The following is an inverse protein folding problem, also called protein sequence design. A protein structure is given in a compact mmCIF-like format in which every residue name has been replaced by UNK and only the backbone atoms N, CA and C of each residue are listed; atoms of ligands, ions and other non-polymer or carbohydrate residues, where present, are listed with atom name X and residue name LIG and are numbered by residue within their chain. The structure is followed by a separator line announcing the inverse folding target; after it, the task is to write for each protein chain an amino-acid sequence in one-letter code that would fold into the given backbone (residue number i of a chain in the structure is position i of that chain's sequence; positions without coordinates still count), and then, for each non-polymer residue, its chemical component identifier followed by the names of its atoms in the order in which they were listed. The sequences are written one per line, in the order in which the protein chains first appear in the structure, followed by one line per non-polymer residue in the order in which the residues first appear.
data_IF_123523748345
#
_entry.id   IF_123523748345
#
_cell.length_a   1.000
_cell.length_b   1.000
_cell.length_c   1.000
_cell.angle_alpha   90.00
_cell.angle_beta   90.00
_cell.angle_gamma   90.00
#
_symmetry.space_group_name_H-M   'P 1'
#
loop_
_entity.id
_entity.type
_entity.pdbx_description
1 polymer ?
#
# COMPACT_ATOMS: atom_id res chain seq x y z
N UNK A 1 -48.34 5.89 -23.67
CA UNK A 1 -46.91 7.01 -22.75
C UNK A 1 -47.21 6.28 -21.17
N UNK A 2 -46.31 5.30 -20.83
CA UNK A 2 -45.88 5.24 -19.51
C UNK A 2 -44.61 4.66 -19.36
N UNK A 3 -44.26 5.59 -18.41
CA UNK A 3 -43.00 5.52 -18.09
C UNK A 3 -42.04 4.32 -18.68
N UNK A 4 -41.05 4.15 -18.92
CA UNK A 4 -39.96 3.61 -18.67
C UNK A 4 -39.17 2.91 -17.31
N UNK A 5 -39.48 2.40 -16.75
CA UNK A 5 -38.28 1.30 -15.76
C UNK A 5 -37.31 1.77 -16.16
N UNK A 6 -36.52 2.93 -15.73
CA UNK A 6 -35.24 3.11 -15.90
C UNK A 6 -34.29 1.82 -15.02
N UNK A 7 -33.63 1.15 -15.61
CA UNK A 7 -32.45 0.33 -14.93
C UNK A 7 -31.59 0.70 -13.90
N UNK A 8 -31.43 1.20 -12.87
CA UNK A 8 -30.75 1.60 -11.96
C UNK A 8 -29.61 0.82 -12.31
N UNK A 9 -28.69 0.78 -13.34
CA UNK A 9 -27.30 0.17 -13.07
C UNK A 9 -26.64 0.49 -11.82
N UNK A 10 -26.65 -0.49 -10.59
CA UNK A 10 -25.96 -0.41 -9.52
C UNK A 10 -24.63 -0.70 -9.82
N UNK A 11 -23.48 0.28 -10.02
CA UNK A 11 -22.21 0.35 -10.35
C UNK A 11 -21.87 -0.40 -9.68
N UNK A 12 -21.01 -1.71 -9.25
CA UNK A 12 -20.82 -2.80 -8.57
C UNK A 12 -19.56 -2.48 -7.97
N UNK A 13 -19.40 -1.94 -6.53
CA UNK A 13 -17.99 -1.75 -6.27
C UNK A 13 -16.85 -2.43 -6.64
N UNK A 14 -15.65 -2.37 -7.40
CA UNK A 14 -14.41 -2.86 -7.63
C UNK A 14 -13.78 -2.98 -6.26
N UNK A 15 -13.91 -4.67 -5.97
CA UNK A 15 -12.99 -4.62 -4.69
C UNK A 15 -11.24 -4.99 -5.06
N UNK A 16 -10.42 -4.74 -4.55
CA UNK A 16 -9.08 -4.66 -4.51
C UNK A 16 -8.57 -5.61 -3.16
N UNK A 17 -8.13 -6.66 -2.83
CA UNK A 17 -7.03 -7.37 -1.79
C UNK A 17 -6.10 -6.49 -1.84
N UNK A 18 -5.18 -6.01 -0.98
CA UNK A 18 -3.79 -5.20 -0.75
C UNK A 18 -3.46 -6.21 0.46
N UNK A 19 -2.02 -6.14 0.25
CA UNK A 19 -0.94 -6.57 1.96
C UNK A 19 -0.36 -5.35 1.82
N UNK A 20 -0.52 -4.75 3.07
CA UNK A 20 0.31 -3.76 3.67
C UNK A 20 1.59 -4.32 4.60
N UNK A 21 2.34 -4.38 4.09
CA UNK A 21 3.57 -4.73 5.12
C UNK A 21 4.69 -3.27 5.19
N UNK A 22 6.08 -3.60 5.66
CA UNK A 22 6.91 -2.94 6.22
C UNK A 22 7.32 -2.70 7.55
N UNK A 23 8.26 -2.26 8.16
CA UNK A 23 9.17 -2.75 9.23
C UNK A 23 8.66 -1.68 10.28
N UNK A 24 9.10 -2.41 11.99
CA UNK A 24 7.82 -1.51 13.00
C UNK A 24 8.32 -0.38 12.61
N UNK A 25 6.85 0.40 13.61
CA UNK A 25 7.27 1.84 13.49
C UNK A 25 6.96 2.61 12.07
N UNK A 26 7.08 1.94 11.07
CA UNK A 26 6.74 2.97 9.49
C UNK A 26 5.90 3.74 9.42
N UNK A 27 4.88 3.30 10.23
CA UNK A 27 3.23 4.36 10.31
C UNK A 27 2.29 3.23 9.12
N UNK A 28 2.37 2.08 9.18
CA UNK A 28 1.07 1.27 8.38
C UNK A 28 -0.36 1.62 8.21
N UNK A 29 -0.66 1.27 9.75
CA UNK A 29 -2.05 1.32 10.28
C UNK A 29 -2.28 3.19 10.55
N UNK A 30 -1.44 3.94 10.74
CA UNK A 30 -1.42 5.53 10.60
C UNK A 30 -1.82 5.90 8.95
N UNK A 31 -1.33 5.19 7.73
CA UNK A 31 -1.81 5.25 6.34
C UNK A 31 -3.28 4.81 6.38
N UNK A 32 -3.24 3.64 6.82
CA UNK A 32 -4.89 2.96 6.54
C UNK A 32 -6.14 3.96 7.37
N UNK A 33 -5.57 4.05 8.51
CA UNK A 33 -6.81 5.31 9.02
C UNK A 33 -6.90 6.76 8.77
N UNK A 34 -5.86 7.28 8.23
CA UNK A 34 -5.36 8.35 7.24
C UNK A 34 -6.06 8.67 6.28
N UNK A 35 -6.35 7.45 5.55
CA UNK A 35 -7.13 7.59 3.99
C UNK A 35 -8.40 7.23 4.49
N UNK A 36 -8.74 6.61 5.64
CA UNK A 36 -10.13 6.27 5.97
C UNK A 36 -10.99 7.34 6.68
N UNK A 37 -10.28 7.77 7.63
CA UNK A 37 -11.05 8.97 7.93
C UNK A 37 -10.47 10.63 7.67
N UNK A 38 -9.73 10.89 6.30
CA UNK A 38 -9.46 11.50 6.42
C UNK A 38 -8.64 13.00 7.18
N UNK A 39 -8.51 12.49 8.56
CA UNK A 39 -8.01 12.87 9.58
C UNK A 39 -6.69 12.06 9.79
N UNK A 40 -5.84 12.73 10.90
CA UNK A 40 -4.89 11.85 11.63
C UNK A 40 -5.38 11.74 13.07
N UNK A 41 -4.85 10.32 13.07
CA UNK A 41 -5.70 9.33 14.50
C UNK A 41 -3.78 9.02 14.91
N UNK A 42 -3.76 9.01 15.99
CA UNK A 42 -3.00 8.58 16.88
C UNK A 42 -2.95 6.90 17.50
N UNK A 43 -1.68 6.27 16.54
CA UNK A 43 -2.16 4.35 17.06
C UNK A 43 -1.44 3.82 18.06
N UNK A 44 -1.89 2.90 18.21
CA UNK A 44 -1.05 2.00 19.68
C UNK A 44 -0.34 1.33 18.32
N UNK A 45 1.14 0.12 18.77
CA UNK A 45 1.36 -0.48 18.02
C UNK A 45 0.43 -1.72 17.34
N UNK A 46 0.15 -2.13 16.53
CA UNK A 46 -0.52 -3.17 16.29
C UNK A 46 -0.05 -4.76 16.89
N UNK A 47 -0.65 -5.61 17.17
CA UNK A 47 -0.11 -6.92 18.00
C UNK A 47 -0.46 -7.72 17.25
N UNK A 48 -1.53 -8.04 16.23
CA UNK A 48 -1.56 -8.87 14.91
C UNK A 48 -2.12 -8.45 13.78
N UNK A 49 -2.08 -9.38 12.64
CA UNK A 49 -2.96 -8.72 11.55
C UNK A 49 -4.64 -8.02 11.75
N UNK A 50 -4.12 -6.91 11.09
CA UNK A 50 -5.46 -6.10 10.76
C UNK A 50 -6.30 -5.89 9.79
N UNK A 51 -7.55 -6.17 9.56
CA UNK A 51 -8.28 -6.27 8.15
C UNK A 51 -9.00 -4.79 8.10
N UNK A 52 -8.87 -3.92 7.39
CA UNK A 52 -9.42 -2.48 7.11
C UNK A 52 -9.82 -2.20 5.40
N UNK A 53 -10.72 -1.63 5.30
CA UNK A 53 -11.05 -1.45 3.99
C UNK A 53 -11.05 0.33 4.01
N UNK A 54 -10.71 0.69 2.78
CA UNK A 54 -10.72 2.08 2.14
C UNK A 54 -11.40 2.29 1.25
N UNK A 55 -12.76 3.47 0.62
CA UNK A 55 -13.01 3.44 -0.34
C UNK A 55 -12.45 4.77 -1.15
N UNK A 56 -12.02 4.34 -2.32
CA UNK A 56 -12.21 5.47 -3.38
C UNK A 56 -12.43 5.51 -4.44
N UNK A 57 -13.27 6.30 -5.04
CA UNK A 57 -13.99 6.33 -5.95
C UNK A 57 -15.23 5.44 -5.66
N UNK A 58 -15.16 4.23 -7.02
CA UNK A 58 -16.19 3.61 -7.16
C UNK A 58 -15.34 1.98 -6.69
N UNK A 59 -14.01 2.18 -5.91
CA UNK A 59 -13.00 1.14 -5.41
C UNK A 59 -13.28 0.65 -4.32
N UNK A 60 -13.11 -0.31 -3.63
CA UNK A 60 -13.15 -0.95 -2.63
C UNK A 60 -11.84 -1.78 -2.48
N UNK A 61 -10.98 -0.76 -1.59
CA UNK A 61 -9.17 -1.44 -1.39
C UNK A 61 -9.76 -2.21 -0.02
N UNK A 62 -9.58 -3.48 0.01
CA UNK A 62 -9.36 -4.91 1.06
C UNK A 62 -7.74 -4.42 1.43
N UNK A 63 -7.56 -3.74 2.89
CA UNK A 63 -6.51 -3.88 2.98
C UNK A 63 -5.71 -4.93 4.89
N UNK A 64 -5.19 -5.16 4.36
CA UNK A 64 -4.34 -6.49 5.48
C UNK A 64 -3.26 -5.66 6.01
N UNK A 65 -2.94 -5.08 7.19
CA UNK A 65 -2.22 -4.49 7.38
C UNK A 65 -1.27 -5.79 8.66
N UNK A 66 -0.22 -6.17 7.72
CA UNK A 66 0.81 -7.03 8.87
C UNK A 66 1.94 -5.68 9.31
N UNK A 67 2.17 -5.87 10.65
CA UNK A 67 3.03 -5.57 11.50
C UNK A 67 4.34 -6.45 11.65
N UNK A 68 4.23 -7.92 11.65
CA UNK A 68 5.44 -9.23 11.57
C UNK A 68 5.33 -9.36 10.25
N UNK A 69 7.08 -9.31 10.44
CA UNK A 69 7.59 -10.08 9.40
C UNK A 69 7.46 -11.42 9.07
N UNK A 70 7.35 -12.23 10.04
CA UNK A 70 6.94 -13.71 9.52
C UNK A 70 6.14 -14.13 9.13
N UNK A 71 4.84 -12.92 8.80
CA UNK A 71 3.49 -13.99 8.43
C UNK A 71 3.02 -13.57 6.79
N UNK A 72 3.40 -13.01 6.05
CA UNK A 72 3.07 -11.90 4.95
C UNK A 72 3.31 -13.14 4.02
N UNK A 73 3.87 -14.09 3.83
CA UNK A 73 4.00 -15.09 3.02
C UNK A 73 2.52 -15.59 2.34
N UNK A 74 1.72 -16.18 3.46
CA UNK A 74 0.19 -16.73 3.19
C UNK A 74 -0.34 -15.35 2.71
N UNK A 75 -0.42 -14.27 2.71
CA UNK A 75 -1.08 -13.05 2.76
C UNK A 75 -0.74 -12.32 0.73
N UNK A 76 0.59 -13.06 0.43
CA UNK A 76 0.77 -12.17 -0.55
C UNK A 76 0.07 -12.79 -1.87
N UNK A 77 0.32 -14.28 -1.84
CA UNK A 77 -0.33 -14.89 -2.72
C UNK A 77 -2.25 -14.60 -2.81
N UNK A 78 -2.87 -13.86 -2.40
CA UNK A 78 -4.14 -13.74 -2.33
C UNK A 78 -4.36 -12.14 -2.31
N UNK A 79 -2.98 -11.58 -2.35
CA UNK A 79 -2.97 -10.18 -2.89
C UNK A 79 -2.98 -9.77 -4.18
N UNK A 80 -3.60 -8.75 -4.32
CA UNK A 80 -3.44 -7.77 -6.35
C UNK A 80 -2.21 -6.96 -5.82
N UNK A 81 -1.97 -6.41 -5.33
CA UNK A 81 -1.10 -5.62 -5.22
C UNK A 81 -0.41 -5.86 -3.60
N UNK A 82 0.55 -5.17 -3.24
CA UNK A 82 1.37 -4.93 -2.48
C UNK A 82 1.60 -3.48 -2.10
N UNK A 83 1.16 -2.86 -0.73
CA UNK A 83 2.08 -1.58 -0.23
C UNK A 83 3.44 -1.83 0.70
N UNK A 84 4.29 -1.30 0.42
CA UNK A 84 5.64 -2.04 1.34
C UNK A 84 5.67 -0.44 1.74
N UNK A 85 4.98 -0.07 3.15
CA UNK A 85 5.63 1.48 4.09
C UNK A 85 7.41 0.98 4.13
N UNK A 86 8.18 2.33 3.81
CA UNK A 86 9.27 2.52 4.03
C UNK A 86 9.94 4.06 4.92
N UNK A 87 10.09 3.67 5.87
CA UNK A 87 10.24 4.40 6.76
C UNK A 87 12.28 5.38 6.78
N UNK A 88 12.01 6.80 6.25
CA UNK A 88 13.69 6.96 5.94
C UNK A 88 14.31 7.00 7.77
N UNK A 89 13.42 7.36 8.74
CA UNK A 89 13.76 7.75 10.01
C UNK A 89 14.27 6.36 10.98
N UNK A 90 14.20 4.98 10.19
CA UNK A 90 14.39 3.74 10.95
C UNK A 90 15.62 2.69 10.32
N UNK A 91 15.59 1.82 10.76
CA UNK A 91 16.97 1.35 10.23
C UNK A 91 16.75 0.74 8.77
N UNK A 92 18.03 1.40 8.17
CA UNK A 92 17.43 1.18 6.81
C UNK A 92 17.56 -0.05 6.25
N UNK A 93 18.65 -1.13 6.44
CA UNK A 93 18.90 -2.50 6.65
C UNK A 93 17.84 -3.10 6.44
N UNK A 94 17.64 -3.54 7.71
CA UNK A 94 16.81 -3.94 7.83
C UNK A 94 15.59 -4.10 6.97
N UNK A 95 14.62 -2.88 6.95
CA UNK A 95 14.20 -2.53 5.71
C UNK A 95 14.34 -3.32 4.19
N UNK A 96 16.03 -3.07 4.25
CA UNK A 96 15.93 -3.65 2.73
C UNK A 96 15.81 -5.17 2.51
N UNK A 97 16.12 -5.91 3.69
CA UNK A 97 16.28 -7.24 3.81
C UNK A 97 14.54 -7.47 3.70
N UNK A 98 13.84 -7.14 4.52
CA UNK A 98 12.39 -7.29 4.43
C UNK A 98 11.53 -6.86 2.80
N UNK A 99 11.96 -5.99 2.48
CA UNK A 99 11.83 -5.66 1.07
C UNK A 99 12.23 -6.57 0.50
N UNK A 100 13.42 -7.08 0.15
CA UNK A 100 14.19 -8.69 -0.71
C UNK A 100 13.53 -9.62 -0.35
N UNK A 101 13.05 -10.24 0.58
CA UNK A 101 12.43 -11.42 0.86
C UNK A 101 10.76 -11.45 0.62
N UNK A 102 10.17 -9.79 0.59
CA UNK A 102 8.74 -9.90 -0.17
C UNK A 102 9.41 -10.01 -1.34
N UNK A 103 10.60 -9.09 -2.43
CA UNK A 103 10.25 -9.75 -3.84
C UNK A 103 10.79 -11.11 -4.26
N UNK A 104 11.28 -11.54 -3.22
CA UNK A 104 11.58 -13.51 -3.22
C UNK A 104 10.21 -14.11 -3.30
N UNK A 105 9.61 -13.87 -2.22
CA UNK A 105 8.35 -14.95 -2.82
C UNK A 105 7.66 -14.28 -3.44
N UNK A 106 7.48 -13.20 -4.42
CA UNK A 106 6.88 -12.66 -4.86
C UNK A 106 7.11 -13.06 -6.42
N UNK A 107 8.56 -13.73 -6.43
CA UNK A 107 9.33 -14.69 -7.65
C UNK A 107 9.09 -13.83 -8.80
N UNK A 108 8.20 -14.41 -9.66
CA UNK A 108 7.89 -13.72 -11.23
C UNK A 108 6.55 -13.80 -11.17
N UNK A 109 5.67 -13.20 -10.09
CA UNK A 109 4.45 -12.90 -9.86
C UNK A 109 4.07 -11.02 -10.96
N UNK A 110 2.96 -10.78 -11.52
CA UNK A 110 3.00 -10.11 -11.69
C UNK A 110 2.45 -8.71 -10.62
N UNK A 111 2.63 -9.10 -9.17
CA UNK A 111 1.59 -8.43 -8.59
C UNK A 111 2.98 -7.11 -8.19
N UNK A 112 2.13 -5.73 -8.22
CA UNK A 112 2.62 -4.41 -8.03
C UNK A 112 3.15 -4.29 -7.05
N UNK A 113 4.28 -3.64 -6.98
CA UNK A 113 4.55 -2.79 -5.55
C UNK A 113 4.52 -1.41 -5.22
N UNK A 114 3.41 -0.65 -4.43
CA UNK A 114 3.58 0.51 -4.22
C UNK A 114 4.46 0.74 -3.04
N UNK A 115 5.60 1.77 -3.16
CA UNK A 115 6.67 1.58 -1.97
C UNK A 115 6.05 2.94 -1.72
N UNK A 116 5.57 3.55 -0.24
CA UNK A 116 5.14 4.37 0.36
C UNK A 116 6.57 5.05 1.54
N UNK A 117 6.83 6.13 0.76
CA UNK A 117 8.50 6.43 1.99
C UNK A 117 7.75 7.88 2.71
N UNK A 118 7.25 6.78 3.86
CA UNK A 118 6.81 7.85 5.07
C UNK A 118 7.35 8.77 6.18
N UNK A 119 6.71 9.49 6.78
CA UNK A 119 7.25 10.14 7.40
C UNK A 119 8.27 11.34 6.98
N UNK A 120 8.08 11.77 5.50
CA UNK A 120 8.64 12.62 5.08
C UNK A 120 8.57 14.11 5.35
N UNK A 121 7.25 14.43 6.29
CA UNK A 121 7.60 15.64 7.33
C UNK A 121 8.58 15.58 8.34
N UNK A 122 9.26 14.48 8.86
CA UNK A 122 9.81 14.77 9.43
C UNK A 122 11.43 14.09 8.93
N UNK A 123 11.93 13.23 7.76
CA UNK A 123 13.12 13.68 6.99
C UNK A 123 12.80 13.03 5.88
N UNK A 124 13.21 14.51 4.82
CA UNK A 124 12.74 14.08 3.27
C UNK A 124 14.10 13.16 2.31
N UNK A 125 13.99 12.53 1.54
CA UNK A 125 14.37 12.20 0.76
C UNK A 125 13.96 11.93 -0.55
N UNK A 126 15.14 11.47 -1.59
CA UNK A 126 14.92 11.84 -3.27
C UNK A 126 14.36 10.19 -3.27
N UNK A 127 13.21 10.49 -4.53
CA UNK A 127 13.14 8.99 -4.89
C UNK A 127 13.85 8.12 -5.95
N UNK A 128 15.14 8.53 -6.38
CA UNK A 128 16.07 8.32 -6.53
C UNK A 128 17.02 7.38 -5.38
N UNK A 129 16.81 8.24 -4.11
CA UNK A 129 17.67 7.31 -3.00
C UNK A 129 17.30 6.17 -2.54
N UNK A 130 15.52 5.95 -2.68
CA UNK A 130 15.03 4.97 -2.26
C UNK A 130 15.42 4.05 -3.10
N UNK A 131 15.20 4.31 -4.59
CA UNK A 131 15.36 3.16 -6.19
C UNK A 131 16.48 2.36 -5.48
N UNK A 132 17.95 3.23 -5.57
CA UNK A 132 19.05 3.09 -5.13
C UNK A 132 19.12 1.79 -4.05
N UNK A 133 18.85 2.00 -3.08
CA UNK A 133 18.69 1.15 -1.67
C UNK A 133 18.21 0.64 -1.73
N UNK A 134 16.76 0.01 -2.44
CA UNK A 134 15.71 -1.17 -2.74
C UNK A 134 16.49 -1.72 -3.77
N UNK A 135 17.23 -1.50 -4.57
CA UNK A 135 17.86 -1.55 -5.71
C UNK A 135 16.48 -2.09 -6.99
N UNK A 136 15.70 -1.13 -7.31
CA UNK A 136 14.68 -1.48 -7.86
C UNK A 136 14.72 -2.00 -9.15
N UNK A 137 15.76 -1.21 -9.90
CA UNK A 137 16.38 -1.98 -11.40
C UNK A 137 16.16 -3.41 -11.58
N UNK A 138 16.76 -3.80 -9.98
CA UNK A 138 16.42 -5.87 -10.71
C UNK A 138 15.25 -6.09 -9.97
N UNK A 139 14.38 -5.42 -9.52
CA UNK A 139 12.87 -6.31 -9.12
C UNK A 139 12.40 -6.74 -10.67
N UNK A 140 11.63 -7.76 -10.36
CA UNK A 140 10.11 -7.91 -11.75
C UNK A 140 8.92 -6.95 -12.04
N UNK A 141 8.71 -7.09 -10.10
CA UNK A 141 7.37 -6.33 -10.11
C UNK A 141 7.38 -4.48 -10.90
N UNK A 142 6.60 -4.32 -11.24
CA UNK A 142 5.79 -3.49 -11.52
C UNK A 142 6.08 -2.52 -10.04
N UNK A 143 6.48 -1.37 -9.99
CA UNK A 143 6.61 -0.70 -8.41
C UNK A 143 6.48 0.70 -8.72
N UNK A 144 6.07 1.77 -7.90
CA UNK A 144 6.15 3.36 -7.40
C UNK A 144 6.47 3.71 -6.56
N UNK A 145 7.42 4.74 -6.42
CA UNK A 145 7.64 5.08 -5.35
C UNK A 145 6.56 6.50 -5.05
N UNK A 146 6.30 6.21 -3.87
CA UNK A 146 5.10 7.53 -3.33
C UNK A 146 5.71 8.16 -1.97
N UNK A 147 6.07 9.45 -1.89
CA UNK A 147 6.70 10.31 -0.59
C UNK A 147 4.91 10.40 -0.05
N UNK A 148 5.15 10.00 1.10
CA UNK A 148 3.78 10.85 1.54
C UNK A 148 3.89 10.48 3.60
N UNK A 149 2.96 11.29 3.48
CA UNK A 149 2.85 11.58 5.73
C UNK A 149 1.68 11.49 5.66
N UNK A 150 1.70 10.51 6.46
CA UNK A 150 -0.22 10.08 7.15
C UNK A 150 -0.25 11.34 8.14
N UNK A 151 0.48 12.17 8.47
CA UNK A 151 -0.10 13.79 10.14
C UNK A 151 -0.20 14.42 8.89
N UNK A 152 0.19 14.59 7.45
CA UNK A 152 -0.95 15.99 6.06
C UNK A 152 -1.41 15.23 5.22
N UNK A 153 -1.60 14.02 5.22
CA UNK A 153 -2.13 13.20 4.21
C UNK A 153 -1.83 13.58 3.24
N UNK A 154 -0.34 14.24 2.87
CA UNK A 154 0.34 14.46 1.73
C UNK A 154 0.62 13.13 0.68
N UNK A 155 0.29 12.64 -0.20
CA UNK A 155 0.76 12.04 -1.06
C UNK A 155 0.37 10.20 -1.13
N UNK A 156 -0.75 9.99 0.14
CA UNK A 156 -1.47 8.90 0.30
C UNK A 156 -2.49 8.63 -0.99
N UNK A 157 -3.26 9.75 -1.59
CA UNK A 157 -4.62 9.76 -2.62
C UNK A 157 -3.32 9.27 -3.74
N UNK A 158 -2.55 9.82 -4.02
CA UNK A 158 -1.87 9.67 -5.30
C UNK A 158 -1.42 8.14 -5.37
N UNK A 159 -0.51 8.03 -4.20
CA UNK A 159 0.13 6.41 -3.96
C UNK A 159 -1.18 5.44 -4.31
N UNK A 160 -2.39 5.44 -3.31
CA UNK A 160 -3.60 4.98 -3.66
C UNK A 160 -4.18 4.72 -4.60
N UNK A 161 -4.51 6.27 -5.89
CA UNK A 161 -4.77 6.16 -7.12
C UNK A 161 -4.05 5.27 -8.30
N UNK A 162 -2.57 5.35 -7.86
CA UNK A 162 -1.81 4.46 -8.50
C UNK A 162 -2.05 3.27 -8.70
N UNK A 163 -2.31 2.79 -7.31
CA UNK A 163 -2.12 0.82 -6.88
C UNK A 163 -3.37 0.49 -8.09
N UNK A 164 -4.69 1.28 -7.51
CA UNK A 164 -6.27 1.10 -8.02
C UNK A 164 -5.79 0.66 -9.84
N UNK A 165 -5.12 1.78 -11.02
CA UNK A 165 -4.30 1.99 -11.83
C UNK A 165 -4.05 0.68 -12.53
N UNK A 166 -3.06 0.21 -11.74
CA UNK A 166 -2.11 -0.85 -11.79
C UNK A 166 -2.27 -1.87 -11.18
N UNK A 167 -3.70 -2.51 -10.87
CA UNK A 167 -4.18 -3.63 -10.30
C UNK A 167 -5.20 -3.98 -11.52
N UNK A 168 -5.77 -2.95 -11.75
CA UNK A 168 -6.99 -3.09 -12.84
C UNK A 168 -7.09 -3.43 -14.03
N UNK A 169 -5.53 -3.24 -14.24
CA UNK A 169 -5.31 -3.70 -16.32
C UNK A 169 -4.98 -4.80 -16.50
N UNK A 170 -4.79 -5.88 -15.60
CA UNK A 170 -5.24 -7.44 -15.68
C UNK A 170 -5.94 -7.63 -16.22
N UNK A 171 -6.97 -7.79 -17.45
CA UNK A 171 -7.70 -8.45 -18.36
C UNK A 171 -6.93 -9.22 -19.15
#
# INVERSE_FOLDING_TARGET
MGPGVTNKCSSQLQSLNVLLTGYEKAGKTSIVYRQKQQEFVQTLPTIGPLHESVTIDKYIINITDIPIINFFNDFIKQSHAIIFAFNPCEDIDDQIELFNNITDVLGTSNIPILIFVTKTDLKCVTEQYIAEKLQLQYIKQKYHIQMCSSVTGQGLNEGFMWLIMNTVTTQ
#
